data_IF_516589587599
#
_entry.id   IF_516589587599
#
_cell.length_a   1.000
_cell.length_b   1.000
_cell.length_c   1.000
_cell.angle_alpha   90.00
_cell.angle_beta   90.00
_cell.angle_gamma   90.00
#
_symmetry.space_group_name_H-M   'P 1'
#
loop_
_entity.id
_entity.type
_entity.pdbx_description
1 polymer ?
#
# COMPACT_ATOMS: atom_id res chain seq x y z
N UNK A 1 -27.70 22.84 -17.66
CA UNK A 1 -28.68 22.83 -16.90
C UNK A 1 -29.39 21.50 -17.39
N UNK A 2 -29.70 20.50 -16.52
CA UNK A 2 -30.23 19.53 -16.65
C UNK A 2 -31.39 20.12 -16.23
N UNK A 3 -32.40 20.38 -17.51
CA UNK A 3 -33.97 21.03 -17.57
C UNK A 3 -34.99 20.47 -17.15
N UNK A 4 -34.64 18.77 -16.21
CA UNK A 4 -36.23 18.15 -16.38
C UNK A 4 -35.80 17.38 -15.32
N UNK A 5 -36.58 17.74 -13.82
CA UNK A 5 -36.43 16.67 -12.64
C UNK A 5 -36.06 15.16 -13.00
N UNK A 6 -35.26 14.55 -12.55
CA UNK A 6 -35.11 13.10 -12.10
C UNK A 6 -36.07 12.45 -11.69
N UNK A 7 -36.67 11.71 -12.18
CA UNK A 7 -37.32 10.17 -11.84
C UNK A 7 -37.69 10.27 -10.21
N UNK A 8 -38.69 10.05 -9.79
CA UNK A 8 -38.23 9.67 -8.33
C UNK A 8 -37.69 8.30 -7.94
N UNK A 9 -37.78 7.23 -8.72
CA UNK A 9 -37.23 6.38 -9.25
C UNK A 9 -36.04 6.53 -9.04
N UNK A 10 -35.08 6.69 -10.60
CA UNK A 10 -33.75 7.18 -10.35
C UNK A 10 -33.43 8.06 -9.45
N UNK A 11 -33.56 8.85 -9.08
CA UNK A 11 -33.29 9.51 -7.60
C UNK A 11 -32.72 8.55 -6.55
N UNK A 12 -33.64 7.53 -6.49
CA UNK A 12 -33.85 6.74 -5.30
C UNK A 12 -32.91 5.59 -5.41
N UNK A 13 -32.13 5.07 -6.78
CA UNK A 13 -31.39 4.15 -7.53
C UNK A 13 -29.93 5.22 -6.71
N UNK A 14 -29.88 6.42 -7.87
CA UNK A 14 -28.79 6.85 -7.39
C UNK A 14 -28.54 7.64 -5.68
N UNK A 15 -29.15 7.47 -5.15
CA UNK A 15 -28.93 7.12 -3.55
C UNK A 15 -28.44 6.66 -2.89
N UNK A 16 -29.10 5.00 -3.09
CA UNK A 16 -28.73 3.94 -2.88
C UNK A 16 -27.68 3.63 -3.59
N UNK A 17 -27.43 3.84 -4.86
CA UNK A 17 -25.79 3.21 -4.96
C UNK A 17 -24.67 4.32 -4.41
N UNK A 18 -25.00 5.66 -3.91
CA UNK A 18 -24.40 6.58 -3.46
C UNK A 18 -23.76 5.93 -2.28
N UNK A 19 -24.64 5.52 -1.34
CA UNK A 19 -24.59 4.87 -0.02
C UNK A 19 -23.80 3.55 -0.57
N UNK A 20 -23.92 2.91 -1.38
CA UNK A 20 -23.27 1.63 -1.29
C UNK A 20 -21.32 2.14 -1.43
N UNK A 21 -21.56 2.84 -2.40
CA UNK A 21 -19.88 3.55 -2.21
C UNK A 21 -19.01 3.99 -1.31
N UNK A 22 -20.24 4.80 -0.61
CA UNK A 22 -19.37 5.16 1.10
C UNK A 22 -19.47 4.44 1.67
N UNK A 23 -19.88 3.21 2.05
CA UNK A 23 -19.63 2.30 2.78
C UNK A 23 -18.75 1.18 2.35
N UNK A 24 -18.05 1.14 1.07
CA UNK A 24 -17.28 0.49 0.24
C UNK A 24 -15.99 1.34 0.48
N UNK A 25 -15.88 2.77 0.21
CA UNK A 25 -14.90 3.94 0.62
C UNK A 25 -14.60 3.71 1.95
N UNK A 26 -15.43 3.28 2.92
CA UNK A 26 -15.09 3.69 4.76
C UNK A 26 -14.55 2.12 4.77
N UNK A 27 -15.11 0.99 4.40
CA UNK A 27 -14.37 -0.74 4.92
C UNK A 27 -13.12 -0.39 4.20
N UNK A 28 -12.77 0.31 2.96
CA UNK A 28 -11.40 0.04 2.26
C UNK A 28 -10.26 0.63 3.58
N UNK A 29 -10.88 2.28 3.75
CA UNK A 29 -9.88 3.03 4.48
C UNK A 29 -9.86 2.34 5.98
N UNK A 30 -10.63 1.39 6.45
CA UNK A 30 -10.44 0.69 7.32
C UNK A 30 -9.32 -0.34 7.10
N UNK A 31 -9.36 -1.04 6.44
CA UNK A 31 -8.06 -2.63 5.86
C UNK A 31 -7.39 -1.97 4.76
N UNK A 32 -6.18 -1.52 5.24
CA UNK A 32 -4.77 -1.34 4.50
C UNK A 32 -4.22 -2.33 3.51
N UNK A 33 -4.74 -3.45 4.28
CA UNK A 33 -4.24 -4.76 4.02
C UNK A 33 -4.81 -5.23 2.66
N UNK A 34 -6.38 -4.65 2.33
CA UNK A 34 -6.73 -4.44 0.99
C UNK A 34 -6.51 -3.90 0.16
N UNK A 35 -5.99 -4.20 -1.15
CA UNK A 35 -5.79 -2.81 -2.51
C UNK A 35 -6.83 -3.95 -3.40
N UNK A 36 -7.65 -2.55 -4.22
CA UNK A 36 -7.85 -2.85 -5.68
C UNK A 36 -7.34 -2.91 -6.65
N UNK A 37 -7.06 -3.39 -7.38
CA UNK A 37 -6.06 -3.84 -8.42
C UNK A 37 -6.82 -3.80 -9.86
N UNK A 38 -5.84 -3.12 -10.66
CA UNK A 38 -6.88 -2.87 -12.33
C UNK A 38 -6.73 -4.19 -12.58
N UNK A 39 -6.81 -4.77 -13.88
CA UNK A 39 -7.06 -5.71 -14.61
C UNK A 39 -5.86 -4.73 -16.04
N UNK A 40 -4.89 -5.28 -15.83
CA UNK A 40 -3.95 -4.27 -17.37
C UNK A 40 -5.09 -4.38 -18.61
N UNK A 41 -5.90 -4.99 -18.85
CA UNK A 41 -6.56 -5.23 -20.35
C UNK A 41 -7.97 -5.35 -20.07
N UNK A 42 -8.56 -5.09 -19.05
CA UNK A 42 -9.98 -4.56 -18.88
C UNK A 42 -10.38 -3.25 -17.49
N UNK A 43 -11.81 -2.88 -18.15
CA UNK A 43 -12.10 -1.88 -17.07
C UNK A 43 -12.69 -2.03 -15.85
N UNK A 44 -12.11 -3.35 -15.46
CA UNK A 44 -12.46 -4.66 -14.61
C UNK A 44 -11.47 -3.96 -13.48
N UNK A 45 -11.56 -4.26 -11.69
CA UNK A 45 -10.74 -4.58 -10.60
C UNK A 45 -11.04 -5.66 -10.45
N UNK A 46 -10.13 -6.23 -9.24
CA UNK A 46 -10.34 -6.98 -8.41
C UNK A 46 -9.35 -6.81 -7.28
N UNK A 47 -9.97 -7.55 -6.03
CA UNK A 47 -9.52 -7.46 -4.87
C UNK A 47 -8.24 -8.13 -4.42
N UNK A 48 -7.08 -7.95 -4.03
CA UNK A 48 -6.12 -8.62 -2.98
C UNK A 48 -5.40 -7.87 -2.24
N UNK A 49 -4.60 -9.20 -1.39
CA UNK A 49 -4.57 -8.67 -0.12
C UNK A 49 -2.90 -8.07 -0.34
N UNK A 50 -2.27 -6.67 0.40
CA UNK A 50 -1.14 -5.46 -0.50
C UNK A 50 -0.39 -6.74 0.11
N UNK A 51 -0.10 -7.30 0.81
CA UNK A 51 1.27 -7.91 1.04
C UNK A 51 1.47 -9.35 -0.65
N UNK A 52 0.61 -9.80 -0.63
CA UNK A 52 0.52 -10.65 -2.17
C UNK A 52 1.21 -9.55 -3.01
N UNK A 53 0.23 -8.61 -3.12
CA UNK A 53 0.78 -7.72 -4.38
C UNK A 53 2.15 -7.33 -4.47
N UNK A 54 2.75 -6.55 -3.23
CA UNK A 54 4.30 -6.37 -3.41
C UNK A 54 5.32 -7.77 -3.50
N UNK A 55 5.15 -8.93 -3.35
CA UNK A 55 5.66 -9.86 -3.70
C UNK A 55 5.41 -10.38 -5.02
N UNK A 56 4.58 -10.09 -5.60
CA UNK A 56 4.08 -10.21 -6.79
C UNK A 56 4.84 -9.17 -7.67
N UNK A 57 4.82 -8.09 -7.34
CA UNK A 57 5.88 -6.84 -8.22
C UNK A 57 7.05 -6.81 -7.69
N UNK A 58 7.60 -7.24 -6.86
CA UNK A 58 9.17 -7.95 -6.53
C UNK A 58 9.91 -8.67 -7.44
N UNK A 59 8.48 -10.18 -7.29
CA UNK A 59 9.39 -11.11 -7.99
C UNK A 59 9.15 -10.91 -9.53
N UNK A 60 7.70 -10.19 -10.47
CA UNK A 60 8.32 -9.51 -11.80
C UNK A 60 9.60 -8.67 -11.59
N UNK A 61 9.62 -7.55 -11.13
CA UNK A 61 11.04 -6.75 -10.73
C UNK A 61 12.09 -7.53 -11.04
N UNK A 62 12.39 -8.41 -9.95
CA UNK A 62 13.34 -9.50 -9.77
C UNK A 62 13.87 -10.26 -11.13
N UNK A 63 12.49 -10.82 -11.75
CA UNK A 63 13.00 -11.70 -12.88
C UNK A 63 13.08 -10.90 -14.19
N UNK A 64 12.34 -9.67 -14.15
CA UNK A 64 12.29 -8.93 -15.79
C UNK A 64 13.56 -7.45 -15.92
N UNK A 65 14.71 -7.61 -14.56
CA UNK A 65 15.44 -6.53 -14.29
C UNK A 65 14.80 -5.26 -14.37
N UNK A 66 13.57 -4.83 -14.01
CA UNK A 66 12.77 -4.15 -14.09
C UNK A 66 12.77 -3.14 -12.68
N UNK A 67 13.76 -3.16 -12.39
CA UNK A 67 13.96 -2.56 -10.93
C UNK A 67 13.47 -0.66 -11.13
N UNK A 68 12.55 -0.49 -10.21
CA UNK A 68 12.71 1.30 -10.06
C UNK A 68 13.39 1.92 -9.27
N UNK A 69 14.04 2.70 -9.54
CA UNK A 69 14.51 3.75 -8.52
C UNK A 69 13.55 4.20 -7.31
N UNK A 70 13.54 3.77 -6.44
CA UNK A 70 12.91 4.54 -4.96
C UNK A 70 14.07 5.41 -4.80
N UNK A 71 12.87 6.66 -5.39
CA UNK A 71 13.11 8.25 -5.55
C UNK A 71 13.12 8.72 -4.06
N UNK A 72 11.96 8.18 -3.47
CA UNK A 72 11.03 8.80 -1.82
C UNK A 72 11.88 8.63 -0.93
N UNK A 73 13.31 8.26 -0.89
CA UNK A 73 14.66 8.65 -0.25
C UNK A 73 14.71 7.06 0.85
N UNK A 74 13.74 6.79 1.05
CA UNK A 74 13.53 5.20 1.89
C UNK A 74 14.61 4.18 1.54
N UNK A 75 15.62 4.40 2.17
CA UNK A 75 16.00 3.04 1.39
C UNK A 75 16.17 2.15 3.09
N UNK A 76 15.49 0.93 2.29
CA UNK A 76 14.97 -0.06 2.90
C UNK A 76 16.50 -0.86 3.58
N UNK A 77 17.59 -0.59 3.58
CA UNK A 77 18.35 -0.82 3.87
C UNK A 77 19.03 -0.32 5.28
N UNK A 78 18.18 1.09 5.70
CA UNK A 78 18.62 2.19 6.68
C UNK A 78 18.19 1.44 7.96
N UNK A 79 16.96 0.94 7.91
CA UNK A 79 16.73 0.22 9.63
C UNK A 79 17.58 -1.28 10.00
N UNK A 80 18.47 -2.23 8.65
CA UNK A 80 19.42 -2.94 8.71
C UNK A 80 20.65 -2.25 9.35
N UNK A 81 20.91 -1.04 9.07
CA UNK A 81 22.50 -0.07 8.91
C UNK A 81 22.50 0.17 10.81
N UNK A 82 21.22 0.80 11.08
CA UNK A 82 21.04 1.33 11.73
C UNK A 82 20.85 0.42 13.58
N UNK A 83 20.67 -1.11 12.95
CA UNK A 83 20.13 -2.00 13.34
C UNK A 83 22.04 -2.84 13.83
N UNK A 84 22.81 -2.89 12.71
CA UNK A 84 24.11 -3.38 12.95
C UNK A 84 24.96 -2.09 13.41
N UNK A 85 24.56 -0.44 13.42
CA UNK A 85 25.74 0.25 14.25
C UNK A 85 25.25 0.14 15.44
N UNK A 86 24.21 -0.14 16.13
CA UNK A 86 23.45 0.29 17.16
C UNK A 86 24.11 -1.11 18.00
N UNK A 87 24.45 -2.35 17.20
CA UNK A 87 25.21 -3.60 17.65
C UNK A 87 26.68 -3.70 18.07
N UNK A 88 27.24 -2.66 17.13
CA UNK A 88 28.61 -2.29 17.23
C UNK A 88 28.87 -1.25 18.21
N UNK A 89 28.31 -0.56 18.65
CA UNK A 89 28.42 0.64 19.43
C UNK A 89 28.36 -0.21 20.92
N UNK A 90 27.32 -0.99 20.93
CA UNK A 90 27.12 -1.27 22.16
C UNK A 90 28.47 -2.59 22.83
N UNK A 91 28.78 -3.48 21.31
CA UNK A 91 30.12 -4.21 21.76
C UNK A 91 31.53 -3.22 22.19
N UNK A 92 31.63 -1.89 21.60
CA UNK A 92 32.45 -0.95 21.64
C UNK A 92 32.62 -0.62 23.06
N UNK A 93 31.40 0.01 23.39
CA UNK A 93 30.60 0.61 24.66
C UNK A 93 31.62 -0.54 26.06
N UNK A 94 30.84 -1.89 25.83
CA UNK A 94 31.05 -3.37 26.68
C UNK A 94 32.78 -3.31 26.89
N UNK A 95 33.84 -3.24 26.04
CA UNK A 95 34.86 -3.46 26.10
C UNK A 95 35.65 -2.27 26.37
N UNK A 96 35.00 -1.25 26.42
CA UNK A 96 35.47 -0.26 27.04
C UNK A 96 35.46 -0.10 28.72
N UNK A 97 34.00 -0.83 29.32
CA UNK A 97 34.09 -0.81 30.81
C UNK A 97 34.58 -2.27 31.08
N UNK A 98 34.89 -3.51 30.76
CA UNK A 98 35.72 -4.58 30.80
C UNK A 98 37.71 -4.22 30.61
N UNK A 99 37.90 -3.27 30.13
CA UNK A 99 39.01 -2.71 30.01
C UNK A 99 40.07 -1.50 31.47
N UNK A 100 38.87 -1.36 32.17
CA UNK A 100 39.07 -0.80 33.51
C UNK A 100 39.29 -1.55 34.22
#
# INVERSE_FOLDING_TARGET
LYKKPLSNKLYRRARREYKQVKKLQKFLHSRPDIILCQIDKSSGFYIEDAHTIELKAYEYMATTNAYQEITDGHCPLAENLRTVQSLLQNLLEQKAYSSS
#
